data_IF_785266346280
#
_entry.id   IF_785266346280
#
_cell.length_a   1.000
_cell.length_b   1.000
_cell.length_c   1.000
_cell.angle_alpha   90.00
_cell.angle_beta   90.00
_cell.angle_gamma   90.00
#
_symmetry.space_group_name_H-M   'P 1'
#
loop_
_entity.id
_entity.type
_entity.pdbx_description
1 polymer ?
#
# COMPACT_ATOMS: atom_id res chain seq x y z
N UNK A 1 -31.93 8.53 -17.40
CA UNK A 1 -32.18 9.87 -16.07
C UNK A 1 -30.83 10.01 -15.86
N UNK A 2 -30.18 11.44 -16.07
CA UNK A 2 -29.37 11.88 -15.84
C UNK A 2 -27.71 10.94 -15.62
N UNK A 3 -27.11 11.51 -16.79
CA UNK A 3 -25.57 11.60 -16.77
C UNK A 3 -24.69 12.47 -15.64
N UNK A 4 -24.15 12.20 -14.71
CA UNK A 4 -23.61 13.57 -14.07
C UNK A 4 -22.54 13.66 -14.34
N UNK A 5 -22.27 14.40 -15.37
CA UNK A 5 -21.01 15.40 -16.17
C UNK A 5 -20.47 15.80 -15.21
N UNK A 6 -19.53 15.36 -13.91
CA UNK A 6 -18.46 16.10 -13.66
C UNK A 6 -17.15 17.32 -14.34
N UNK A 7 -17.49 18.48 -13.88
CA UNK A 7 -17.30 19.38 -14.78
C UNK A 7 -15.38 19.44 -14.34
N UNK A 8 -14.78 18.77 -16.00
CA UNK A 8 -13.49 18.96 -15.57
C UNK A 8 -12.98 20.42 -15.63
N UNK A 9 -12.28 20.67 -14.34
CA UNK A 9 -11.39 21.95 -14.53
C UNK A 9 -9.89 21.41 -14.96
N UNK A 10 -9.58 22.48 -16.21
CA UNK A 10 -7.93 22.01 -16.26
C UNK A 10 -7.13 22.77 -15.21
N UNK A 11 -6.61 21.73 -14.43
CA UNK A 11 -5.25 22.00 -13.73
C UNK A 11 -4.17 21.33 -14.01
N UNK A 12 -4.11 22.08 -14.98
CA UNK A 12 -1.80 22.10 -15.28
C UNK A 12 -1.17 21.24 -14.77
N UNK A 13 -1.42 20.93 -13.60
CA UNK A 13 -0.63 19.54 -13.25
C UNK A 13 -0.34 18.43 -13.83
N UNK A 14 0.30 17.41 -13.97
CA UNK A 14 -0.12 15.72 -13.95
C UNK A 14 -0.73 15.14 -13.03
N UNK A 15 -1.97 15.20 -13.82
CA UNK A 15 -2.95 15.35 -12.58
C UNK A 15 -2.71 13.07 -12.68
N UNK A 16 -2.40 12.91 -11.52
CA UNK A 16 -2.48 11.26 -10.98
C UNK A 16 -3.93 11.02 -11.19
N UNK A 17 -3.91 9.56 -12.44
CA UNK A 17 -5.11 9.56 -12.47
C UNK A 17 -5.51 8.36 -11.28
N UNK A 18 -6.94 8.01 -11.19
CA UNK A 18 -7.16 6.82 -10.74
C UNK A 18 -6.60 4.98 -11.55
N UNK A 19 -6.27 5.20 -12.92
CA UNK A 19 -5.08 4.40 -13.59
C UNK A 19 -4.24 4.09 -13.09
N UNK A 20 -3.81 4.95 -12.82
CA UNK A 20 -2.51 4.90 -12.81
C UNK A 20 -1.97 4.40 -10.95
N UNK A 21 -2.86 5.46 -10.17
CA UNK A 21 -2.96 5.23 -9.14
C UNK A 21 -3.03 3.67 -8.72
N UNK A 22 -4.22 3.10 -9.48
CA UNK A 22 -4.48 1.41 -9.51
C UNK A 22 -3.14 1.02 -9.66
N UNK A 23 -2.20 1.44 -10.79
CA UNK A 23 -1.13 0.50 -11.31
C UNK A 23 0.11 0.44 -10.14
N UNK A 24 0.23 1.93 -9.76
CA UNK A 24 1.44 1.92 -8.92
C UNK A 24 1.02 1.28 -7.38
N UNK A 25 -0.18 1.61 -6.97
CA UNK A 25 -0.46 0.70 -5.92
C UNK A 25 -0.48 -1.10 -6.26
N UNK A 26 -0.58 -1.21 -7.30
CA UNK A 26 -0.34 -2.81 -7.52
C UNK A 26 0.96 -3.20 -7.79
N UNK A 27 1.71 -2.57 -8.33
CA UNK A 27 3.18 -2.60 -8.24
C UNK A 27 3.37 -3.01 -6.84
N UNK A 28 3.62 -1.75 -6.42
CA UNK A 28 3.85 -2.27 -4.62
C UNK A 28 3.80 -3.12 -4.21
N UNK A 29 2.23 -3.79 -4.64
CA UNK A 29 1.79 -4.51 -3.59
C UNK A 29 2.20 -5.67 -4.18
N UNK A 30 2.81 -5.88 -4.97
CA UNK A 30 3.31 -7.10 -6.10
C UNK A 30 4.84 -6.95 -5.45
N UNK A 31 5.68 -5.90 -5.37
CA UNK A 31 6.61 -5.87 -4.67
C UNK A 31 7.04 -6.32 -3.43
N UNK A 32 6.04 -6.08 -2.50
CA UNK A 32 5.53 -6.74 -1.11
C UNK A 32 5.79 -8.44 -0.91
N UNK A 33 4.92 -8.64 -1.76
CA UNK A 33 4.44 -9.66 -1.47
C UNK A 33 4.29 -10.79 -2.97
N UNK A 34 4.95 -10.29 -3.44
CA UNK A 34 5.20 -10.97 -4.58
C UNK A 34 3.91 -11.77 -5.63
N UNK A 35 4.38 -12.85 -6.74
CA UNK A 35 3.10 -13.24 -7.56
C UNK A 35 1.86 -13.98 -6.79
N UNK A 36 2.25 -14.30 -5.50
CA UNK A 36 1.39 -15.63 -4.98
C UNK A 36 -0.12 -15.61 -4.02
N UNK A 37 -0.87 -16.57 -3.78
CA UNK A 37 -1.57 -17.05 -3.29
C UNK A 37 -1.72 -16.49 -1.64
N UNK A 38 -0.50 -16.32 -1.70
CA UNK A 38 -0.06 -15.81 0.20
C UNK A 38 -0.17 -14.35 0.08
N UNK A 39 0.06 -13.56 -0.53
CA UNK A 39 0.04 -11.78 -0.92
C UNK A 39 -1.55 -11.48 -0.33
N UNK A 40 -2.31 -12.07 -0.68
CA UNK A 40 -3.43 -12.07 -0.81
C UNK A 40 -4.02 -12.88 0.33
N UNK A 41 -3.89 -13.65 0.84
CA UNK A 41 -4.29 -14.20 2.34
C UNK A 41 -3.98 -12.43 3.64
N UNK A 42 -2.64 -12.09 3.18
CA UNK A 42 -1.86 -11.71 3.70
C UNK A 42 -2.40 -10.20 3.74
N UNK A 43 -3.13 -9.37 2.48
CA UNK A 43 -4.00 -8.71 2.52
C UNK A 43 -5.41 -8.85 3.16
N UNK A 44 -6.29 -9.95 3.09
CA UNK A 44 -7.38 -10.36 3.40
C UNK A 44 -6.86 -10.19 5.45
N UNK A 45 -5.99 -10.70 5.90
CA UNK A 45 -5.25 -10.45 7.26
C UNK A 45 -5.59 -9.05 7.86
N UNK A 46 -4.92 -8.03 7.02
CA UNK A 46 -4.43 -6.60 7.42
C UNK A 46 -5.47 -6.01 6.82
N UNK A 47 -6.50 -6.50 6.38
CA UNK A 47 -7.75 -5.13 6.20
C UNK A 47 -9.13 -5.60 6.30
N UNK A 48 -9.00 -7.39 5.95
CA UNK A 48 -10.69 -7.43 6.79
C UNK A 48 -11.30 -8.34 5.42
N UNK A 49 -10.94 -8.04 4.23
CA UNK A 49 -11.67 -7.55 2.99
C UNK A 49 -11.19 -9.31 2.34
N UNK A 50 -12.48 -9.54 1.77
CA UNK A 50 -12.85 -10.66 0.78
C UNK A 50 -11.42 -11.18 -0.07
N UNK A 51 -11.26 -12.38 -0.16
CA UNK A 51 -10.71 -13.02 -1.35
C UNK A 51 -10.21 -12.01 -2.96
N UNK A 52 -11.57 -11.98 -3.08
CA UNK A 52 -12.00 -10.99 -4.45
C UNK A 52 -10.91 -10.06 -4.17
N UNK A 53 -11.87 -9.17 -3.46
CA UNK A 53 -10.83 -7.87 -3.64
C UNK A 53 -9.28 -7.78 -3.28
N UNK A 54 -8.81 -8.57 -2.77
CA UNK A 54 -7.41 -8.78 -2.14
C UNK A 54 -6.90 -8.72 -3.25
N UNK A 55 -7.32 -9.84 -4.54
CA UNK A 55 -6.74 -9.98 -5.66
C UNK A 55 -6.87 -9.02 -6.63
N UNK A 56 -8.09 -8.34 -6.46
CA UNK A 56 -8.37 -7.46 -7.51
C UNK A 56 -6.99 -6.43 -7.27
N UNK A 57 -7.18 -5.99 -5.98
CA UNK A 57 -5.79 -5.27 -5.71
C UNK A 57 -4.43 -5.55 -6.56
N UNK A 58 -4.47 -6.91 -6.28
CA UNK A 58 -3.21 -7.44 -6.40
C UNK A 58 -2.90 -7.41 -7.97
N UNK A 59 -3.88 -7.64 -9.14
CA UNK A 59 -4.19 -7.36 -10.40
C UNK A 59 -4.37 -6.30 -10.91
N UNK A 60 -4.18 -4.74 -10.07
CA UNK A 60 -4.49 -3.80 -10.65
C UNK A 60 -5.70 -3.15 -11.33
N UNK A 61 -7.30 -4.55 -11.15
CA UNK A 61 -8.66 -3.74 -11.47
C UNK A 61 -8.83 -3.12 -10.96
N UNK A 62 -8.52 -2.88 -9.46
CA UNK A 62 -9.21 -1.88 -8.56
C UNK A 62 -7.96 -1.54 -7.66
N UNK A 63 -8.34 -0.17 -7.06
CA UNK A 63 -7.16 0.26 -6.01
C UNK A 63 -8.45 -0.11 -4.41
N UNK A 64 -7.62 -0.08 -3.68
CA UNK A 64 -8.00 -0.13 -2.35
C UNK A 64 -8.15 1.59 -1.72
N UNK A 65 -9.85 1.73 -1.43
CA UNK A 65 -10.50 2.91 -0.85
C UNK A 65 -8.90 3.17 0.34
N UNK A 66 -9.23 4.67 0.68
CA UNK A 66 -8.92 5.37 1.21
C UNK A 66 -8.53 4.42 2.93
N UNK A 67 -9.47 3.92 3.21
CA UNK A 67 -9.32 3.44 4.91
C UNK A 67 -8.29 1.92 4.48
N UNK A 68 -8.24 1.16 3.88
CA UNK A 68 -7.85 0.18 3.12
C UNK A 68 -6.64 0.11 3.15
N UNK A 69 -6.20 1.54 2.31
CA UNK A 69 -5.04 1.89 1.02
C UNK A 69 -4.24 2.34 2.62
N UNK A 70 -4.49 3.06 3.75
CA UNK A 70 -4.17 3.47 5.45
C UNK A 70 -3.25 1.86 6.29
N UNK A 71 -4.44 0.88 6.15
CA UNK A 71 -4.26 -0.16 6.82
C UNK A 71 -3.02 -1.23 6.64
N UNK A 72 -3.36 -0.62 4.65
CA UNK A 72 -1.81 -1.84 4.19
C UNK A 72 -0.77 -0.85 4.70
N UNK A 73 -0.22 0.48 3.92
CA UNK A 73 0.96 1.00 4.15
C UNK A 73 0.86 0.63 5.91
N UNK A 74 0.03 0.85 6.97
CA UNK A 74 0.58 0.72 8.05
C UNK A 74 1.59 -0.55 8.17
N UNK A 75 1.39 -1.75 7.14
CA UNK A 75 2.43 -2.79 7.54
C UNK A 75 3.08 -3.28 6.31
N UNK A 76 3.23 -2.26 5.30
CA UNK A 76 3.79 -2.24 3.68
C UNK A 76 4.60 -1.37 4.00
N UNK A 77 5.90 -1.63 3.65
CA UNK A 77 6.81 -0.26 3.50
C UNK A 77 6.85 0.37 1.97
N UNK A 78 6.47 -1.18 1.18
CA UNK A 78 6.14 -1.05 -0.35
C UNK A 78 5.62 0.46 -0.76
N UNK A 79 4.31 -0.33 0.17
CA UNK A 79 2.98 0.57 -0.14
C UNK A 79 3.13 2.73 -0.15
N UNK A 80 3.88 2.60 1.52
CA UNK A 80 3.47 3.52 1.85
C UNK A 80 4.66 4.32 1.40
N UNK A 81 6.22 3.82 0.37
CA UNK A 81 6.75 4.49 -0.42
C UNK A 81 5.96 4.92 -1.95
N UNK A 82 5.30 3.95 -2.01
CA UNK A 82 4.65 4.48 -3.26
C UNK A 82 4.03 5.49 -3.24
N UNK A 83 2.99 6.02 -2.00
CA UNK A 83 2.32 6.83 -1.97
C UNK A 83 2.86 8.22 -1.61
N UNK A 84 4.07 7.80 -1.17
CA UNK A 84 5.22 9.43 -1.22
C UNK A 84 5.52 9.63 -1.94
N UNK A 85 6.05 9.12 -3.07
CA UNK A 85 6.40 9.02 -4.61
C UNK A 85 5.48 9.57 -5.27
N UNK A 86 4.49 9.03 -5.14
CA UNK A 86 3.05 9.84 -6.22
C UNK A 86 2.65 11.13 -5.61
N UNK A 87 2.90 11.56 -3.53
CA UNK A 87 2.84 12.46 -3.53
C UNK A 87 4.11 13.67 -3.84
N UNK A 88 4.75 13.42 -4.37
CA UNK A 88 5.98 14.17 -4.88
C UNK A 88 7.02 14.70 -3.70
N UNK A 89 7.40 13.79 -2.53
CA UNK A 89 7.44 13.54 -1.52
C UNK A 89 8.58 12.66 -0.85
N UNK A 90 9.47 12.02 -1.52
CA UNK A 90 10.44 10.74 -1.33
C UNK A 90 10.94 10.78 -0.17
N UNK A 91 11.67 12.42 0.50
CA UNK A 91 12.41 12.48 0.97
C UNK A 91 11.54 11.96 3.13
N UNK A 92 10.12 11.80 2.93
CA UNK A 92 9.79 11.03 3.89
C UNK A 92 9.78 9.94 3.74
N UNK A 93 9.42 8.80 2.82
CA UNK A 93 10.08 7.47 2.71
C UNK A 93 10.94 6.89 3.76
N UNK A 94 12.23 7.87 3.87
CA UNK A 94 13.65 7.70 4.58
C UNK A 94 13.29 7.80 5.69
N UNK A 95 12.21 8.49 7.05
CA UNK A 95 12.07 8.66 7.92
C UNK A 95 10.97 7.52 8.13
N UNK A 96 10.47 6.92 7.44
CA UNK A 96 9.26 5.47 7.35
C UNK A 96 10.77 4.40 7.46
N UNK A 97 11.30 4.53 6.83
CA UNK A 97 12.61 3.47 6.36
C UNK A 97 13.20 2.91 7.97
N UNK A 98 13.58 3.84 8.58
CA UNK A 98 14.37 3.94 9.64
C UNK A 98 13.48 3.74 11.17
N UNK A 99 12.03 3.91 11.49
CA UNK A 99 10.90 3.53 11.66
C UNK A 99 10.75 1.71 11.84
N UNK A 100 10.41 1.64 10.83
CA UNK A 100 10.76 0.27 10.40
C UNK A 100 11.62 -0.39 10.80
N UNK A 101 12.84 -0.13 10.22
CA UNK A 101 14.24 -0.67 10.92
C UNK A 101 14.23 -1.01 12.33
N UNK A 102 13.50 0.19 13.25
CA UNK A 102 13.88 0.20 14.74
C UNK A 102 12.98 -0.68 15.04
N UNK A 103 11.46 -0.39 14.37
CA UNK A 103 10.79 -1.79 14.78
C UNK A 103 10.90 -3.46 14.69
N UNK A 104 11.62 -3.70 13.48
CA UNK A 104 12.06 -5.05 13.19
C UNK A 104 13.24 -5.17 14.21
N UNK A 105 14.26 -3.94 14.92
CA UNK A 105 15.56 -4.48 15.59
C UNK A 105 14.69 -4.80 17.24
N UNK A 106 13.49 -3.86 17.48
CA UNK A 106 12.39 -4.11 18.72
C UNK A 106 12.40 -6.09 18.82
N UNK A 107 11.63 -6.39 18.00
CA UNK A 107 10.99 -7.58 17.31
C UNK A 107 12.19 -8.35 17.62
N UNK A 108 13.04 -7.87 17.00
CA UNK A 108 14.69 -9.31 16.85
C UNK A 108 14.69 -9.31 18.31
N UNK A 109 14.98 -8.02 18.98
CA UNK A 109 16.08 -8.29 20.41
C UNK A 109 15.00 -8.85 21.26
N UNK A 110 13.40 -8.59 21.04
CA UNK A 110 12.59 -9.24 22.17
C UNK A 110 12.64 -10.53 21.87
N UNK A 111 12.32 -11.31 20.40
CA UNK A 111 12.67 -12.68 20.08
C UNK A 111 14.03 -13.58 20.84
N UNK A 112 15.02 -12.66 21.00
CA UNK A 112 16.60 -13.08 21.09
C UNK A 112 15.84 -13.52 22.98
N UNK A 113 15.48 -12.31 24.02
CA UNK A 113 15.51 -12.55 24.98
C UNK A 113 14.56 -13.50 25.66
N UNK A 114 13.89 -13.66 24.53
CA UNK A 114 12.33 -14.47 24.98
C UNK A 114 13.40 -15.87 24.54
N UNK A 115 14.95 -16.38 23.91
CA UNK A 115 15.32 -17.64 23.95
C UNK A 115 16.53 -18.07 24.74
N UNK A 116 17.24 -16.72 24.96
CA UNK A 116 17.94 -16.27 25.96
C UNK A 116 17.86 -16.56 27.65
N UNK A 117 16.41 -16.89 28.29
CA UNK A 117 16.10 -17.50 28.85
C UNK A 117 15.70 -19.10 29.34
#
# INVERSE_FOLDING_TARGET
MFQNKGSSFPLGRDLLTDAEFTQVIASALKIEFGSTRNGAKMLMRWTGVSSRTAKNWLSGSHAPSGVHLVLIARQSNAVLKAIMLMAERPEMSLGASLISLRRILEETISALDEVML
#
